data_IF_736140844459
#
_entry.id   IF_736140844459
#
_cell.length_a   1.000
_cell.length_b   1.000
_cell.length_c   1.000
_cell.angle_alpha   90.00
_cell.angle_beta   90.00
_cell.angle_gamma   90.00
#
_symmetry.space_group_name_H-M   'P 1'
#
loop_
_entity.id
_entity.type
_entity.pdbx_description
1 polymer ?
#
# COMPACT_ATOMS: atom_id res chain seq x y z
N UNK A 1 16.32 -7.95 -21.98
CA UNK A 1 17.11 -6.66 -22.06
C UNK A 1 15.69 -5.84 -23.17
N UNK A 2 15.16 -5.11 -22.64
CA UNK A 2 13.69 -4.62 -23.07
C UNK A 2 14.74 -3.39 -24.06
N UNK A 3 14.12 -3.18 -25.04
CA UNK A 3 14.88 -2.73 -26.22
C UNK A 3 13.68 -1.39 -26.40
N UNK A 4 13.78 -0.24 -25.57
CA UNK A 4 12.67 1.61 -25.56
C UNK A 4 13.64 2.56 -26.38
N UNK A 5 13.48 2.65 -26.92
CA UNK A 5 13.98 4.16 -27.94
C UNK A 5 13.36 5.38 -27.27
N UNK A 6 14.60 6.84 -27.39
CA UNK A 6 14.62 7.67 -26.40
C UNK A 6 15.06 7.88 -25.39
N UNK A 7 16.47 7.45 -24.98
CA UNK A 7 17.37 8.38 -23.94
C UNK A 7 18.20 8.67 -24.50
N UNK A 8 18.31 9.44 -26.20
CA UNK A 8 19.42 10.60 -26.11
C UNK A 8 19.62 11.94 -25.52
N UNK A 9 18.33 12.42 -24.81
CA UNK A 9 18.22 13.23 -24.57
C UNK A 9 17.72 13.99 -23.31
N UNK A 10 18.93 13.62 -21.97
CA UNK A 10 19.00 13.71 -21.13
C UNK A 10 20.42 14.71 -20.86
N UNK A 11 20.70 15.58 -21.20
CA UNK A 11 21.82 16.21 -21.13
C UNK A 11 21.66 17.36 -20.50
N UNK A 12 21.78 17.53 -19.08
CA UNK A 12 22.52 18.81 -18.37
C UNK A 12 21.37 19.28 -17.14
N UNK A 13 21.78 18.77 -15.82
CA UNK A 13 20.75 19.14 -14.44
C UNK A 13 22.23 19.17 -13.99
N UNK A 14 23.05 20.29 -14.12
CA UNK A 14 23.88 21.44 -13.05
C UNK A 14 23.33 22.42 -13.03
N UNK A 15 22.53 23.42 -12.02
CA UNK A 15 22.60 24.66 -11.80
C UNK A 15 23.13 25.04 -11.26
N UNK A 16 24.52 26.48 -11.58
CA UNK A 16 25.54 26.95 -11.35
C UNK A 16 24.55 28.07 -10.33
N UNK A 17 25.17 27.92 -8.94
CA UNK A 17 24.27 28.81 -7.76
C UNK A 17 25.24 29.69 -7.47
N UNK A 18 26.01 30.90 -7.74
CA UNK A 18 26.77 32.05 -7.67
C UNK A 18 26.72 32.70 -6.15
N UNK A 19 27.17 32.23 -4.96
CA UNK A 19 27.22 33.18 -3.84
C UNK A 19 27.50 34.59 -4.04
N UNK A 20 27.06 35.93 -4.08
CA UNK A 20 27.75 36.79 -3.87
C UNK A 20 28.52 36.87 -3.09
N UNK A 21 28.69 36.52 -1.79
CA UNK A 21 28.69 37.07 -0.14
C UNK A 21 30.78 36.28 0.19
N UNK A 22 31.11 35.38 -0.78
CA UNK A 22 32.56 35.34 -0.28
C UNK A 22 33.41 35.82 -1.47
N UNK A 23 34.69 36.39 -0.91
CA UNK A 23 36.13 37.17 -1.42
C UNK A 23 35.97 36.83 -3.01
N UNK A 24 37.03 37.76 -3.52
CA UNK A 24 37.46 37.87 -5.06
C UNK A 24 38.30 36.96 -5.22
N UNK A 25 38.37 35.50 -5.86
CA UNK A 25 39.55 34.89 -5.91
C UNK A 25 38.99 33.43 -5.78
N UNK A 26 37.89 32.85 -4.79
CA UNK A 26 37.97 31.72 -4.52
C UNK A 26 36.52 31.37 -5.01
N UNK A 27 36.48 30.58 -6.60
CA UNK A 27 35.83 29.99 -6.75
C UNK A 27 35.28 28.04 -5.73
N UNK A 28 34.56 28.75 -4.97
CA UNK A 28 33.59 27.34 -4.76
C UNK A 28 32.79 26.90 -4.87
N UNK A 29 32.94 25.89 -5.83
CA UNK A 29 31.91 24.87 -6.55
C UNK A 29 31.15 24.35 -5.46
N UNK A 30 29.95 24.54 -5.16
CA UNK A 30 29.14 23.54 -4.69
C UNK A 30 28.37 23.15 -5.59
N UNK A 31 28.46 21.91 -5.66
CA UNK A 31 27.53 20.81 -6.27
C UNK A 31 26.88 20.04 -5.76
N UNK A 32 25.65 20.75 -4.93
CA UNK A 32 24.41 20.38 -4.85
C UNK A 32 23.68 18.98 -5.54
N UNK A 33 23.92 18.33 -5.24
CA UNK A 33 23.52 16.55 -5.20
C UNK A 33 22.44 16.54 -5.11
N UNK A 34 21.03 16.65 -5.79
CA UNK A 34 19.87 16.31 -5.00
C UNK A 34 19.78 14.79 -4.62
N UNK A 35 19.54 14.29 -4.39
CA UNK A 35 20.01 12.97 -3.83
C UNK A 35 18.44 12.66 -4.03
N UNK A 36 17.66 12.26 -5.50
CA UNK A 36 16.80 11.53 -5.83
C UNK A 36 17.18 10.64 -6.43
N UNK A 37 17.88 9.62 -5.62
CA UNK A 37 18.40 8.29 -6.43
C UNK A 37 17.67 7.72 -6.77
N UNK A 38 16.77 6.90 -7.44
CA UNK A 38 15.70 6.66 -7.69
C UNK A 38 15.62 7.23 -9.75
N UNK A 39 16.19 6.28 -10.47
CA UNK A 39 16.20 6.65 -11.37
C UNK A 39 14.31 6.40 -11.91
N UNK A 40 13.66 7.33 -12.76
CA UNK A 40 12.60 7.21 -13.26
C UNK A 40 12.20 5.99 -13.81
N UNK A 41 13.00 5.16 -13.70
CA UNK A 41 12.55 3.95 -13.98
C UNK A 41 12.31 2.75 -12.63
N UNK A 42 13.26 3.71 -11.56
CA UNK A 42 12.72 2.42 -10.21
C UNK A 42 11.57 3.42 -9.80
N UNK A 43 10.86 4.50 -10.14
CA UNK A 43 9.60 5.05 -8.85
C UNK A 43 8.48 4.51 -10.21
N UNK A 44 8.65 3.74 -11.46
CA UNK A 44 7.40 3.19 -12.21
C UNK A 44 7.69 1.42 -11.59
N UNK A 45 8.76 1.25 -11.26
CA UNK A 45 8.72 -0.38 -10.70
C UNK A 45 8.16 -0.17 -9.36
N UNK A 46 7.93 0.78 -8.46
CA UNK A 46 7.60 0.77 -7.25
C UNK A 46 6.22 0.84 -7.26
N UNK A 47 5.72 1.67 -8.45
CA UNK A 47 4.15 2.21 -8.62
C UNK A 47 3.46 0.91 -9.02
N UNK A 48 4.42 0.11 -9.98
CA UNK A 48 4.01 -1.64 -9.88
C UNK A 48 3.84 -1.87 -9.51
N UNK A 49 4.73 -1.98 -8.08
CA UNK A 49 4.50 -3.06 -7.20
C UNK A 49 3.37 -2.43 -6.19
N UNK A 50 3.00 -1.42 -6.09
CA UNK A 50 2.19 -0.76 -5.65
C UNK A 50 0.68 -0.97 -5.87
N UNK A 51 0.42 -1.09 -7.17
CA UNK A 51 -0.42 -1.71 -7.67
C UNK A 51 -0.71 -3.45 -8.15
N UNK A 52 0.72 -3.95 -7.79
CA UNK A 52 0.12 -5.70 -7.33
C UNK A 52 0.09 -5.76 -6.10
N UNK A 53 0.17 -5.40 -5.11
CA UNK A 53 -0.07 -5.44 -3.76
C UNK A 53 -1.33 -5.06 -3.65
N UNK A 54 -1.97 -4.02 -4.21
CA UNK A 54 -3.07 -3.70 -3.68
C UNK A 54 -4.73 -4.50 -4.65
N UNK A 55 -4.06 -4.47 -5.95
CA UNK A 55 -4.70 -5.38 -6.60
C UNK A 55 -4.90 -7.10 -5.96
N UNK A 56 -3.55 -7.55 -5.16
CA UNK A 56 -3.51 -8.89 -4.65
C UNK A 56 -4.07 -8.85 -3.45
N UNK A 57 -4.24 -8.00 -2.46
CA UNK A 57 -5.03 -7.48 -1.14
C UNK A 57 -6.59 -7.26 -1.57
N UNK A 58 -7.13 -6.75 -2.89
CA UNK A 58 -8.62 -6.57 -3.11
C UNK A 58 -9.12 -8.00 -3.70
N UNK A 59 -8.28 -8.78 -4.23
CA UNK A 59 -8.56 -10.19 -4.51
C UNK A 59 -8.43 -10.99 -3.34
N UNK A 60 -8.02 -11.06 -2.76
CA UNK A 60 -7.82 -11.61 -1.40
C UNK A 60 -9.16 -11.53 -0.97
N UNK A 61 -9.15 -10.15 -0.74
CA UNK A 61 -10.81 -9.98 0.33
C UNK A 61 -11.81 -10.27 0.07
N UNK A 62 -12.04 -10.08 -1.34
CA UNK A 62 -13.46 -10.49 -2.38
C UNK A 62 -13.20 -12.11 -2.21
N UNK A 63 -12.71 -12.81 -2.49
CA UNK A 63 -12.49 -14.18 -2.17
C UNK A 63 -13.20 -14.58 -1.36
N UNK A 64 -12.23 -13.73 0.17
CA UNK A 64 -12.87 -13.96 1.60
C UNK A 64 -14.01 -13.35 2.02
N UNK A 65 -14.83 -12.46 1.15
CA UNK A 65 -15.56 -12.45 1.12
C UNK A 65 -16.81 -13.41 0.58
N UNK A 66 -16.53 -13.65 -0.48
CA UNK A 66 -17.40 -14.78 -1.56
C UNK A 66 -17.55 -15.97 -0.36
N UNK A 67 -16.36 -16.41 0.36
CA UNK A 67 -16.52 -17.44 1.31
C UNK A 67 -17.19 -17.17 2.68
N UNK A 68 -17.50 -16.22 2.69
CA UNK A 68 -18.12 -15.87 4.01
C UNK A 68 -19.49 -15.07 3.96
N UNK A 69 -20.26 -15.00 2.68
CA UNK A 69 -21.69 -14.94 1.53
C UNK A 69 -22.41 -14.81 2.80
N UNK A 70 -22.60 -16.20 3.39
CA UNK A 70 -23.49 -16.41 4.34
C UNK A 70 -23.58 -15.72 5.44
N UNK A 71 -22.67 -15.85 6.12
CA UNK A 71 -22.23 -15.02 7.22
C UNK A 71 -22.72 -13.12 7.32
N UNK A 72 -22.16 -13.14 6.39
CA UNK A 72 -22.42 -11.13 5.72
C UNK A 72 -23.71 -11.54 5.48
N UNK A 73 -24.91 -11.98 4.49
CA UNK A 73 -26.06 -11.93 4.69
C UNK A 73 -26.93 -11.92 5.76
N UNK A 74 -26.13 -12.69 6.90
CA UNK A 74 -27.33 -12.72 8.11
C UNK A 74 -26.98 -11.70 8.71
N UNK A 75 -25.34 -10.69 8.83
CA UNK A 75 -25.15 -9.85 9.27
C UNK A 75 -25.87 -8.36 8.48
N UNK A 76 -25.99 -8.56 7.35
CA UNK A 76 -27.19 -7.91 7.03
C UNK A 76 -28.41 -7.88 7.27
N UNK A 77 -29.45 -8.89 6.99
CA UNK A 77 -30.42 -9.31 8.06
C UNK A 77 -30.78 -8.19 9.29
N UNK A 78 -29.36 -8.93 10.26
CA UNK A 78 -29.50 -8.52 11.42
C UNK A 78 -29.41 -6.78 11.57
N UNK A 79 -28.79 -6.36 10.57
CA UNK A 79 -28.91 -4.70 10.65
C UNK A 79 -30.24 -4.05 10.11
N UNK A 80 -30.74 -4.66 9.09
CA UNK A 80 -32.07 -4.47 8.65
C UNK A 80 -32.97 -4.49 9.63
N UNK A 81 -32.82 -5.67 10.62
CA UNK A 81 -33.90 -5.50 12.07
C UNK A 81 -34.04 -4.58 12.90
N UNK A 82 -32.34 -4.44 13.34
CA UNK A 82 -32.06 -4.02 14.40
C UNK A 82 -31.53 -2.36 14.26
N UNK A 83 -31.23 -1.86 13.35
CA UNK A 83 -30.97 -0.74 12.32
C UNK A 83 -29.22 -0.54 13.47
N UNK A 84 -29.27 -1.01 14.72
CA UNK A 84 -27.73 -0.89 15.44
C UNK A 84 -28.24 -2.54 16.06
N UNK A 85 -26.04 -2.85 15.76
CA UNK A 85 -26.23 -4.12 16.21
C UNK A 85 -24.94 -4.06 17.29
N UNK A 86 -25.18 -4.51 18.35
CA UNK A 86 -23.94 -5.12 19.13
C UNK A 86 -22.74 -5.77 18.82
N UNK A 87 -21.63 -5.79 19.46
CA UNK A 87 -20.11 -6.32 18.87
C UNK A 87 -19.85 -7.54 19.20
N UNK A 88 -20.63 -8.09 20.47
CA UNK A 88 -21.50 -9.20 20.65
C UNK A 88 -22.00 -10.37 19.77
N UNK A 89 -23.39 -9.27 19.49
CA UNK A 89 -24.45 -10.27 18.65
C UNK A 89 -23.57 -10.80 16.68
N UNK A 90 -22.65 -9.70 16.18
CA UNK A 90 -21.35 -9.96 15.14
C UNK A 90 -20.73 -10.95 15.59
N UNK A 91 -20.13 -11.28 17.31
CA UNK A 91 -19.38 -12.30 16.95
C UNK A 91 -19.87 -13.52 17.11
N UNK A 92 -21.03 -13.52 17.45
CA UNK A 92 -22.07 -15.38 17.80
C UNK A 92 -22.22 -14.86 16.08
N UNK A 93 -22.79 -14.20 14.87
CA UNK A 93 -22.87 -14.34 14.16
C UNK A 93 -21.62 -15.00 13.11
N UNK A 94 -20.50 -14.35 13.28
CA UNK A 94 -19.16 -14.57 12.59
C UNK A 94 -19.24 -16.11 13.01
N UNK A 95 -19.29 -16.46 14.34
CA UNK A 95 -18.99 -17.81 14.81
C UNK A 95 -19.54 -18.94 14.63
N UNK A 96 -20.77 -18.89 14.14
CA UNK A 96 -22.26 -19.60 14.01
C UNK A 96 -21.87 -19.99 12.35
N UNK A 97 -21.77 -18.91 11.25
CA UNK A 97 -21.40 -18.77 10.04
C UNK A 97 -20.22 -19.05 9.52
N UNK A 98 -19.28 -18.30 9.86
CA UNK A 98 -17.97 -17.92 9.32
C UNK A 98 -17.47 -19.29 8.58
N UNK A 99 -16.77 -19.36 7.92
CA UNK A 99 -15.79 -20.25 6.79
C UNK A 99 -14.80 -20.52 8.06
N UNK A 100 -14.58 -22.12 8.42
CA UNK A 100 -13.79 -22.41 9.17
C UNK A 100 -11.92 -22.14 9.04
N UNK A 101 -11.38 -21.63 7.80
CA UNK A 101 -10.37 -21.68 7.62
C UNK A 101 -9.92 -20.22 8.25
N UNK A 102 -11.29 -18.97 8.07
CA UNK A 102 -11.08 -17.69 8.28
C UNK A 102 -11.52 -17.27 10.10
N UNK A 103 -12.06 -18.33 10.44
CA UNK A 103 -12.26 -18.37 11.79
C UNK A 103 -10.68 -18.90 12.35
N UNK A 104 -10.25 -19.79 12.00
CA UNK A 104 -8.77 -20.01 12.24
C UNK A 104 -7.73 -19.08 11.93
N UNK A 105 -7.86 -18.51 10.87
CA UNK A 105 -7.05 -16.99 10.70
C UNK A 105 -7.28 -16.41 12.39
N UNK A 106 -8.33 -16.20 12.04
CA UNK A 106 -8.41 -14.86 13.06
C UNK A 106 -8.23 -15.50 14.41
N UNK A 107 -8.59 -17.05 14.53
CA UNK A 107 -7.89 -17.34 16.16
C UNK A 107 -5.83 -17.29 16.27
N UNK A 108 -5.74 -17.33 15.53
CA UNK A 108 -3.90 -17.28 15.09
C UNK A 108 -3.88 -15.94 15.44
N UNK A 109 -4.42 -14.60 14.73
CA UNK A 109 -3.82 -13.54 15.01
C UNK A 109 -4.52 -12.92 16.04
N UNK A 110 -5.61 -13.26 16.68
CA UNK A 110 -5.64 -13.08 18.29
C UNK A 110 -5.26 -13.70 19.41
N UNK A 111 -4.47 -14.39 19.11
CA UNK A 111 -3.43 -14.80 19.89
C UNK A 111 -1.80 -14.08 19.82
N UNK A 112 -2.02 -13.45 18.84
CA UNK A 112 -0.54 -12.88 18.50
C UNK A 112 -0.45 -11.14 19.22
N UNK A 113 -2.21 -10.98 19.37
CA UNK A 113 -2.24 -9.67 20.02
C UNK A 113 -2.26 -9.59 21.65
N UNK A 114 -1.91 -10.86 22.49
CA UNK A 114 -1.97 -11.16 23.47
C UNK A 114 -0.69 -11.56 24.30
N UNK A 115 0.39 -11.27 22.95
CA UNK A 115 2.16 -11.21 23.85
C UNK A 115 3.17 -10.28 23.13
#
# INVERSE_FOLDING_TARGET
MSNHPDYEHIRGLGQNYFDPSSEPGRFTQYTVTLDMNQTRSEAVDVDMEVEARLNGSYRQVMEMMQRNRMALDALVELLLRKEKVQGDEIVQVVESLGHPQDLAQRAEWADYELL
#
